data_IF_572197528306
#
_entry.id   IF_572197528306
#
_cell.length_a   1.000
_cell.length_b   1.000
_cell.length_c   1.000
_cell.angle_alpha   90.00
_cell.angle_beta   90.00
_cell.angle_gamma   90.00
#
_symmetry.space_group_name_H-M   'P 1'
#
loop_
_entity.id
_entity.type
_entity.pdbx_description
1 polymer ?
#
# COMPACT_ATOMS: atom_id res chain seq x y z
N UNK A 1 -25.43 0.33 8.64
CA UNK A 1 -25.96 0.58 7.60
C UNK A 1 -26.10 -0.90 6.94
N UNK A 2 -25.60 -1.80 7.05
CA UNK A 2 -25.32 -3.42 6.24
C UNK A 2 -26.30 -4.18 7.06
N UNK A 3 -26.54 -3.53 8.08
CA UNK A 3 -27.16 -4.57 9.29
C UNK A 3 -28.58 -4.65 8.70
N UNK A 4 -28.53 -3.45 8.36
CA UNK A 4 -30.36 -2.95 8.07
C UNK A 4 -30.51 -3.41 6.48
N UNK A 5 -29.30 -3.40 5.68
CA UNK A 5 -30.14 -3.51 4.13
C UNK A 5 -29.70 -5.33 4.49
N UNK A 6 -29.48 -5.97 5.10
CA UNK A 6 -29.28 -7.90 5.52
C UNK A 6 -30.67 -8.66 5.93
N UNK A 7 -31.39 -7.21 6.97
CA UNK A 7 -32.51 -7.17 7.77
C UNK A 7 -33.48 -7.34 6.28
N UNK A 8 -33.39 -6.17 5.65
CA UNK A 8 -34.47 -6.31 3.98
C UNK A 8 -33.99 -7.71 3.23
N UNK A 9 -32.87 -7.91 3.27
CA UNK A 9 -32.70 -9.27 2.57
C UNK A 9 -33.23 -9.98 2.73
N UNK A 10 -33.22 -10.38 4.23
CA UNK A 10 -33.62 -11.77 4.95
C UNK A 10 -35.43 -11.42 5.10
N UNK A 11 -35.98 -10.32 4.69
CA UNK A 11 -37.16 -10.66 4.95
C UNK A 11 -38.03 -10.65 3.17
N UNK A 12 -37.20 -10.31 2.11
CA UNK A 12 -37.83 -9.89 1.21
C UNK A 12 -37.25 -11.06 0.33
N UNK A 13 -36.07 -11.52 0.36
CA UNK A 13 -35.30 -12.78 -0.46
C UNK A 13 -34.95 -14.06 -0.08
N UNK A 14 -34.56 -13.44 0.69
CA UNK A 14 -33.80 -14.99 1.88
C UNK A 14 -34.06 -15.13 3.28
N UNK A 15 -35.27 -15.70 3.40
CA UNK A 15 -35.66 -16.23 4.63
C UNK A 15 -34.65 -16.97 5.86
N UNK A 16 -33.94 -17.71 5.02
CA UNK A 16 -32.79 -18.56 6.24
C UNK A 16 -31.76 -18.10 5.90
N UNK A 17 -31.22 -16.40 5.49
CA UNK A 17 -30.57 -16.01 6.25
C UNK A 17 -29.99 -15.50 7.54
N UNK A 18 -28.84 -16.09 7.68
CA UNK A 18 -28.37 -16.05 9.09
C UNK A 18 -26.68 -15.56 9.44
N UNK A 19 -27.12 -14.39 10.59
CA UNK A 19 -25.49 -13.93 10.73
C UNK A 19 -25.73 -13.55 12.02
N UNK A 20 -24.21 -13.36 12.74
CA UNK A 20 -23.58 -13.35 13.77
C UNK A 20 -22.98 -11.70 14.00
N UNK A 21 -23.22 -10.78 15.20
CA UNK A 21 -22.66 -9.62 15.11
C UNK A 21 -21.75 -9.76 16.40
N UNK A 22 -20.55 -9.47 16.21
CA UNK A 22 -19.33 -9.28 17.23
C UNK A 22 -19.01 -8.33 17.76
N UNK A 23 -19.38 -7.59 18.66
CA UNK A 23 -19.43 -5.79 19.37
C UNK A 23 -17.64 -5.82 19.98
N UNK A 24 -17.26 -6.82 20.23
CA UNK A 24 -15.78 -6.85 20.56
C UNK A 24 -14.66 -6.89 19.77
N UNK A 25 -15.21 -7.35 18.64
CA UNK A 25 -14.18 -7.65 17.01
C UNK A 25 -14.45 -6.70 15.88
N UNK A 26 -13.21 -5.72 15.73
CA UNK A 26 -13.07 -4.99 14.91
C UNK A 26 -13.28 -5.80 13.20
N UNK A 27 -13.29 -5.17 12.02
CA UNK A 27 -13.25 -5.27 10.86
C UNK A 27 -12.18 -6.29 10.89
N UNK A 28 -10.96 -6.19 10.78
CA UNK A 28 -9.79 -6.57 10.63
C UNK A 28 -9.69 -7.85 11.41
N UNK A 29 -10.03 -8.19 12.66
CA UNK A 29 -9.99 -9.27 13.16
C UNK A 29 -11.19 -10.52 12.60
N UNK A 30 -11.92 -10.02 12.03
CA UNK A 30 -13.05 -10.87 11.16
C UNK A 30 -12.47 -11.23 9.78
N UNK A 31 -12.47 -10.31 9.12
CA UNK A 31 -11.35 -10.44 8.01
C UNK A 31 -10.39 -11.56 8.57
N UNK A 32 -9.30 -11.62 8.93
CA UNK A 32 -8.21 -12.20 9.30
C UNK A 32 -8.69 -13.88 10.22
N UNK A 33 -9.88 -14.14 10.72
CA UNK A 33 -10.60 -15.18 10.75
C UNK A 33 -11.25 -15.99 9.84
N UNK A 34 -11.43 -15.54 8.86
CA UNK A 34 -11.80 -15.86 7.30
C UNK A 34 -10.45 -16.54 6.66
N UNK A 35 -9.57 -15.57 6.97
CA UNK A 35 -8.13 -16.19 6.33
C UNK A 35 -7.81 -17.57 6.89
N UNK A 36 -7.97 -17.04 8.51
CA UNK A 36 -7.50 -18.66 9.40
C UNK A 36 -8.58 -19.73 9.22
N UNK A 37 -9.50 -19.82 8.32
CA UNK A 37 -10.60 -20.55 7.77
C UNK A 37 -11.32 -20.69 9.39
N UNK A 38 -11.27 -19.58 10.50
CA UNK A 38 -12.65 -20.12 11.42
C UNK A 38 -13.81 -19.21 11.17
N UNK A 39 -14.12 -18.42 9.95
CA UNK A 39 -15.21 -18.48 9.58
C UNK A 39 -15.08 -18.16 8.18
N UNK A 40 -16.41 -18.70 7.70
CA UNK A 40 -16.66 -18.72 6.37
C UNK A 40 -16.60 -17.58 5.32
N UNK A 41 -17.42 -16.69 5.65
CA UNK A 41 -17.28 -15.41 5.09
C UNK A 41 -17.43 -14.45 6.20
N UNK A 42 -16.98 -12.71 5.92
CA UNK A 42 -17.46 -11.54 6.83
C UNK A 42 -18.10 -10.89 5.97
N UNK A 43 -18.50 -9.76 6.65
CA UNK A 43 -18.77 -8.52 5.88
C UNK A 43 -18.16 -6.94 6.17
N UNK A 44 -17.09 -6.53 5.46
CA UNK A 44 -16.34 -5.39 5.55
C UNK A 44 -16.65 -4.32 4.47
N UNK A 45 -16.19 -2.76 4.77
CA UNK A 45 -15.96 -1.90 4.13
C UNK A 45 -15.18 -2.06 2.79
N UNK A 46 -15.81 -1.80 1.64
CA UNK A 46 -14.67 -2.06 0.50
C UNK A 46 -13.06 -1.19 0.75
N UNK A 47 -12.83 -0.27 0.95
CA UNK A 47 -11.55 0.30 1.56
C UNK A 47 -10.61 -0.90 2.49
N UNK A 48 -11.53 -1.18 3.47
CA UNK A 48 -10.70 -1.57 4.21
C UNK A 48 -10.81 -3.51 4.15
N UNK A 49 -11.09 -3.72 2.86
CA UNK A 49 -11.17 -4.75 2.42
C UNK A 49 -10.13 -5.00 1.24
N UNK A 50 -9.70 -3.57 0.34
CA UNK A 50 -9.20 -3.39 -0.70
C UNK A 50 -7.47 -3.45 0.48
N UNK A 51 -7.52 -3.01 1.43
CA UNK A 51 -6.40 -2.56 2.59
C UNK A 51 -5.75 -3.97 2.41
N UNK A 52 -6.34 -4.79 3.01
CA UNK A 52 -6.56 -6.13 3.70
C UNK A 52 -5.96 -6.82 2.54
N UNK A 53 -6.47 -7.20 1.57
CA UNK A 53 -6.27 -7.61 0.16
C UNK A 53 -4.83 -7.92 -0.22
N UNK A 54 -4.28 -6.29 0.19
CA UNK A 54 -2.53 -6.35 -0.31
C UNK A 54 -1.99 -7.47 0.57
N UNK A 55 -2.26 -7.77 1.35
CA UNK A 55 -1.06 -8.83 2.48
C UNK A 55 -1.90 -9.90 2.38
N UNK A 56 -3.15 -10.22 2.39
CA UNK A 56 -4.03 -11.23 2.14
C UNK A 56 -4.72 -11.72 0.79
N UNK A 57 -4.19 -12.03 -0.29
CA UNK A 57 -4.65 -12.43 -1.50
C UNK A 57 -5.60 -13.28 -1.40
N UNK A 58 -5.79 -14.29 -0.11
CA UNK A 58 -6.83 -15.56 -0.19
C UNK A 58 -7.88 -14.90 0.13
N UNK A 59 -8.34 -13.84 0.43
CA UNK A 59 -9.38 -12.98 0.88
C UNK A 59 -9.75 -13.05 -0.46
N UNK A 60 -11.04 -13.54 -0.69
CA UNK A 60 -12.09 -13.14 -2.11
C UNK A 60 -13.61 -12.06 -2.00
N UNK A 61 -13.43 -11.11 -2.59
CA UNK A 61 -14.82 -10.85 -3.03
C UNK A 61 -15.99 -11.69 -3.09
N UNK A 62 -17.06 -12.21 -2.32
CA UNK A 62 -18.11 -12.67 -2.84
C UNK A 62 -19.12 -11.86 -3.62
N UNK A 63 -19.64 -10.69 -2.96
CA UNK A 63 -20.29 -10.02 -3.42
C UNK A 63 -20.93 -8.87 -2.69
N UNK A 64 -21.30 -7.58 -3.42
CA UNK A 64 -21.49 -6.41 -2.58
C UNK A 64 -23.16 -6.51 -2.45
N UNK A 65 -22.78 -5.50 -0.37
CA UNK A 65 -23.96 -6.00 -0.62
C UNK A 65 -25.40 -4.93 -0.31
N UNK A 66 -24.64 -3.58 -0.53
CA UNK A 66 -25.24 -2.11 -0.99
C UNK A 66 -24.40 -1.56 -1.89
N UNK A 67 -25.77 -0.70 -2.60
CA UNK A 67 -24.66 0.26 -3.25
C UNK A 67 -23.75 1.33 -2.63
N UNK A 68 -22.81 2.13 -3.78
CA UNK A 68 -22.05 2.77 -3.14
C UNK A 68 -22.65 4.04 -2.29
N UNK A 69 -21.93 4.22 -0.55
CA UNK A 69 -22.34 5.07 -0.32
C UNK A 69 -21.11 6.27 0.25
N UNK A 70 -21.76 7.39 0.15
CA UNK A 70 -20.82 8.40 0.57
C UNK A 70 -20.60 8.53 1.73
N UNK A 71 -18.84 8.68 2.22
CA UNK A 71 -18.63 9.01 3.25
C UNK A 71 -18.81 10.33 3.69
N UNK A 72 -19.69 10.45 5.13
CA UNK A 72 -19.97 11.69 5.30
C UNK A 72 -20.09 12.21 6.79
N UNK A 73 -19.32 13.48 6.82
CA UNK A 73 -18.82 14.16 8.36
C UNK A 73 -20.20 14.36 9.33
N UNK A 74 -20.28 13.88 10.34
CA UNK A 74 -21.37 14.38 11.08
C UNK A 74 -20.75 15.28 12.55
N UNK A 75 -21.68 16.53 12.65
CA UNK A 75 -21.45 17.41 13.52
C UNK A 75 -22.86 17.45 14.85
N UNK A 76 -22.56 17.91 15.71
CA UNK A 76 -23.59 18.05 16.57
C UNK A 76 -24.55 19.01 15.69
N UNK A 77 -25.51 18.89 16.51
CA UNK A 77 -26.92 19.32 15.99
C UNK A 77 -27.20 21.04 17.44
N UNK A 78 -26.65 21.86 16.60
CA UNK A 78 -26.98 23.06 17.34
C UNK A 78 -27.16 24.66 16.63
N UNK A 79 -27.88 25.52 17.29
CA UNK A 79 -28.58 26.61 16.63
C UNK A 79 -27.42 27.21 15.55
N UNK A 80 -26.56 27.33 16.53
CA UNK A 80 -24.62 27.91 15.60
C UNK A 80 -24.60 27.06 14.31
N UNK A 81 -25.05 27.58 12.93
CA UNK A 81 -24.86 27.08 12.06
C UNK A 81 -23.04 27.42 11.21
N UNK A 82 -22.01 28.39 11.92
CA UNK A 82 -21.15 28.61 11.64
C UNK A 82 -19.62 27.19 11.23
N UNK A 83 -20.20 26.23 12.27
CA UNK A 83 -19.17 25.06 11.94
C UNK A 83 -19.41 24.22 10.51
N UNK A 84 -20.91 24.45 10.27
CA UNK A 84 -21.10 23.55 9.10
C UNK A 84 -21.12 24.40 8.10
N UNK A 85 -21.64 25.49 7.75
CA UNK A 85 -20.95 26.08 6.89
C UNK A 85 -19.39 26.20 6.57
N UNK A 86 -18.39 26.49 7.73
CA UNK A 86 -17.09 25.68 7.11
C UNK A 86 -16.53 24.46 6.73
N UNK A 87 -17.22 24.01 7.37
CA UNK A 87 -17.47 22.52 6.81
C UNK A 87 -17.91 22.73 5.24
N UNK A 88 -18.58 23.50 4.87
CA UNK A 88 -18.87 23.24 3.54
C UNK A 88 -17.89 23.85 2.78
N UNK A 89 -17.52 24.72 3.06
CA UNK A 89 -16.34 25.90 2.88
C UNK A 89 -15.00 25.22 2.42
N UNK A 90 -14.94 23.77 3.32
CA UNK A 90 -13.50 23.51 3.14
C UNK A 90 -13.85 22.46 2.24
N UNK A 91 -15.00 21.74 2.20
CA UNK A 91 -14.76 20.50 1.03
C UNK A 91 -15.31 21.12 -0.21
N UNK A 92 -15.70 22.13 -0.25
CA UNK A 92 -15.91 22.82 -1.69
C UNK A 92 -14.17 23.30 -2.08
N UNK A 93 -13.56 23.42 -1.35
CA UNK A 93 -12.33 24.04 -1.55
C UNK A 93 -10.99 23.03 -2.08
N UNK A 94 -11.18 21.78 -0.95
CA UNK A 94 -10.41 20.37 -1.44
C UNK A 94 -11.06 19.67 -2.41
N UNK A 95 -12.08 20.30 -3.09
CA UNK A 95 -12.49 19.67 -4.21
C UNK A 95 -12.20 20.38 -5.08
N UNK A 96 -12.28 21.73 -5.37
CA UNK A 96 -12.10 22.24 -6.51
C UNK A 96 -10.57 21.98 -6.94
N UNK A 97 -9.70 22.08 -5.75
CA UNK A 97 -7.93 22.49 -5.93
C UNK A 97 -7.59 20.93 -5.94
N UNK A 98 -8.73 20.01 -6.14
CA UNK A 98 -7.86 18.44 -6.45
C UNK A 98 -7.08 17.44 -5.35
N UNK A 99 -7.53 18.51 -4.21
CA UNK A 99 -6.50 17.93 -3.06
C UNK A 99 -7.49 16.50 -2.46
N UNK A 100 -8.89 16.49 -2.51
CA UNK A 100 -9.41 15.23 -2.28
C UNK A 100 -9.09 14.24 -2.90
N UNK A 101 -9.34 14.55 -4.49
CA UNK A 101 -8.93 13.60 -5.26
C UNK A 101 -7.19 12.81 -5.37
N UNK A 102 -6.32 13.56 -4.90
CA UNK A 102 -4.56 13.27 -4.56
C UNK A 102 -4.90 12.32 -3.29
N UNK A 103 -5.70 13.28 -2.10
CA UNK A 103 -5.69 12.11 -0.90
C UNK A 103 -6.59 10.71 -1.24
N UNK A 104 -7.58 10.64 -2.15
CA UNK A 104 -8.18 9.46 -2.74
C UNK A 104 -7.07 8.85 -3.57
N UNK A 105 -6.78 9.23 -4.29
CA UNK A 105 -5.43 8.28 -5.17
C UNK A 105 -4.08 8.00 -4.23
N UNK A 106 -3.80 8.64 -3.26
CA UNK A 106 -3.13 8.19 -2.19
C UNK A 106 -2.56 7.22 -1.62
N UNK A 107 -4.48 7.13 -0.92
CA UNK A 107 -4.81 6.28 0.52
C UNK A 107 -6.07 5.13 -0.42
N UNK A 108 -6.23 4.95 -1.17
CA UNK A 108 -7.86 4.33 -1.81
C UNK A 108 -6.82 3.66 -3.20
N UNK A 109 -6.52 5.01 -4.06
CA UNK A 109 -6.33 4.47 -5.59
C UNK A 109 -5.93 3.03 -5.96
N UNK A 110 -4.87 2.43 -5.70
CA UNK A 110 -3.98 1.42 -5.52
C UNK A 110 -4.82 -0.10 -5.53
N UNK A 111 -5.83 0.30 -5.88
CA UNK A 111 -6.87 -0.94 -5.52
C UNK A 111 -7.28 -1.52 -7.15
N UNK A 112 -6.96 -1.08 -8.19
CA UNK A 112 -7.21 -0.93 -9.46
C UNK A 112 -6.24 -1.89 -10.17
N UNK A 113 -4.70 -1.52 -9.84
CA UNK A 113 -3.64 -2.18 -10.82
C UNK A 113 -3.25 -3.29 -9.43
N UNK A 114 -3.52 -3.83 -8.95
CA UNK A 114 -3.20 -4.48 -7.92
C UNK A 114 -2.72 -6.48 -8.94
N UNK A 115 -1.32 -6.30 -9.21
CA UNK A 115 -0.84 -7.29 -9.36
C UNK A 115 -1.02 -8.22 -8.24
N UNK A 116 -1.74 -9.32 -8.21
CA UNK A 116 -1.70 -10.22 -7.29
C UNK A 116 -0.77 -11.20 -7.52
N UNK A 117 0.21 -11.40 -8.73
CA UNK A 117 1.37 -12.79 -8.63
C UNK A 117 2.44 -12.04 -8.26
N UNK A 118 2.65 -10.84 -8.15
CA UNK A 118 3.84 -10.28 -7.99
C UNK A 118 3.56 -9.61 -5.98
N UNK A 119 2.35 -9.48 -5.55
CA UNK A 119 2.32 -8.87 -4.47
C UNK A 119 2.21 -10.05 -3.40
N UNK A 120 1.86 -11.47 -4.18
CA UNK A 120 2.45 -12.76 -3.14
C UNK A 120 3.53 -13.04 -2.90
N UNK A 121 4.70 -12.66 -3.94
CA UNK A 121 6.35 -13.01 -4.23
C UNK A 121 6.89 -11.49 -3.15
N UNK A 122 6.00 -10.45 -3.00
CA UNK A 122 6.80 -9.81 -2.29
C UNK A 122 6.19 -9.97 -0.71
N UNK A 123 5.16 -10.41 -0.34
CA UNK A 123 4.88 -10.67 1.08
C UNK A 123 5.75 -12.05 1.24
N UNK A 124 5.86 -13.06 0.68
CA UNK A 124 6.90 -13.80 0.80
C UNK A 124 8.26 -12.99 0.45
N UNK A 125 8.53 -12.62 0.02
CA UNK A 125 9.98 -12.31 -0.28
C UNK A 125 10.47 -11.46 1.66
N UNK A 126 9.02 -10.77 1.77
CA UNK A 126 9.28 -10.04 3.15
C UNK A 126 9.67 -10.50 4.60
N UNK A 127 8.82 -11.94 4.59
CA UNK A 127 9.29 -12.41 5.40
C UNK A 127 10.53 -13.80 5.42
N UNK A 128 10.81 -13.90 4.13
CA UNK A 128 11.42 -14.97 4.01
C UNK A 128 13.53 -14.54 3.47
N UNK A 129 13.40 -13.13 3.17
CA UNK A 129 14.35 -12.70 1.95
C UNK A 129 14.85 -11.42 3.19
N UNK A 130 13.84 -10.76 3.10
CA UNK A 130 14.15 -9.01 3.99
C UNK A 130 15.06 -9.20 5.51
N UNK A 131 14.49 -10.37 5.95
CA UNK A 131 15.49 -10.44 7.30
C UNK A 131 16.55 -11.05 7.33
N UNK A 132 17.23 -11.41 5.86
CA UNK A 132 18.62 -11.58 6.11
C UNK A 132 19.43 -10.37 5.28
N UNK A 133 18.89 -9.76 4.40
CA UNK A 133 19.13 -8.27 3.89
C UNK A 133 19.17 -6.66 4.58
N UNK A 134 17.82 -7.44 5.24
CA UNK A 134 17.73 -5.61 6.30
C UNK A 134 18.72 -4.97 6.66
N UNK A 135 19.75 -5.76 7.83
CA UNK A 135 21.30 -5.41 8.18
C UNK A 135 22.18 -4.47 7.18
N UNK A 136 22.03 -4.77 5.55
CA UNK A 136 22.88 -4.22 4.74
C UNK A 136 22.01 -2.78 4.24
N UNK A 137 20.73 -2.74 4.28
CA UNK A 137 19.67 -1.66 4.23
C UNK A 137 19.71 -0.42 5.02
N UNK A 138 19.65 -1.27 6.28
CA UNK A 138 19.75 -0.37 7.54
C UNK A 138 21.47 0.48 7.39
N UNK A 139 22.29 -0.32 7.41
CA UNK A 139 23.48 0.32 7.63
C UNK A 139 24.18 0.78 6.06
N UNK A 140 23.54 1.10 5.11
CA UNK A 140 23.48 1.44 3.90
C UNK A 140 23.09 2.78 3.81
N UNK A 141 21.53 2.70 4.26
CA UNK A 141 20.54 4.06 4.14
C UNK A 141 21.74 5.14 4.94
N UNK A 142 21.16 6.62 4.44
CA UNK A 142 21.73 7.73 4.38
C UNK A 142 20.71 8.86 4.59
N UNK A 143 20.43 9.42 3.91
CA UNK A 143 19.32 11.04 3.46
C UNK A 143 18.05 10.08 3.56
N UNK A 144 17.63 9.18 2.84
CA UNK A 144 16.64 8.29 2.88
C UNK A 144 16.29 7.08 4.12
N UNK A 145 15.54 7.09 4.09
CA UNK A 145 14.94 5.71 5.51
C UNK A 145 15.56 4.60 4.20
N UNK A 146 15.85 3.61 5.31
CA UNK A 146 15.91 2.24 4.65
C UNK A 146 14.91 1.70 4.67
N UNK A 147 13.74 1.67 4.50
CA UNK A 147 12.19 0.76 3.93
C UNK A 147 12.34 1.63 2.52
N UNK A 148 12.65 2.55 2.22
CA UNK A 148 13.33 3.35 1.04
C UNK A 148 13.99 2.98 0.22
N UNK A 149 14.97 2.45 0.35
CA UNK A 149 16.07 1.94 -0.15
C UNK A 149 15.85 0.46 -0.63
N UNK A 150 15.11 -0.73 0.60
CA UNK A 150 14.92 -1.32 0.25
C UNK A 150 13.44 -1.75 -1.05
N UNK A 151 12.37 -0.60 -0.65
CA UNK A 151 11.74 -1.01 -1.70
C UNK A 151 11.94 -0.27 -3.07
N UNK A 152 12.92 0.50 -2.93
CA UNK A 152 13.75 0.60 -4.30
C UNK A 152 14.99 -0.34 -5.07
N UNK A 153 15.26 -1.25 -4.24
CA UNK A 153 16.07 -2.74 -4.47
C UNK A 153 14.48 -3.56 -4.86
N UNK A 154 14.13 -3.84 -4.11
CA UNK A 154 12.77 -4.25 -4.96
C UNK A 154 12.07 -4.31 -6.01
N UNK A 155 12.11 -3.41 -6.27
CA UNK A 155 11.39 -2.93 -7.62
C UNK A 155 12.92 -2.91 -8.74
N UNK A 156 14.05 -3.02 -8.32
CA UNK A 156 15.11 -3.65 -9.53
C UNK A 156 15.59 -4.39 -9.59
N UNK A 157 15.10 -5.48 -8.56
CA UNK A 157 16.11 -7.23 -8.88
C UNK A 157 14.97 -7.81 -7.78
N UNK A 158 13.87 -7.78 -6.99
CA UNK A 158 12.92 -8.29 -6.18
C UNK A 158 14.00 -8.66 -4.87
N UNK A 159 15.21 -8.04 -4.84
CA UNK A 159 16.13 -8.52 -3.67
C UNK A 159 17.10 -9.53 -4.21
N UNK A 160 17.09 -9.78 -5.62
CA UNK A 160 18.37 -10.81 -5.81
C UNK A 160 19.60 -10.43 -6.21
N UNK A 161 20.25 -10.59 -5.31
CA UNK A 161 22.03 -10.13 -5.77
C UNK A 161 22.74 -10.43 -7.10
N UNK A 162 21.76 -11.67 -7.25
CA UNK A 162 22.55 -12.24 -8.79
C UNK A 162 21.80 -11.83 -10.18
N UNK A 163 20.81 -10.57 -9.58
CA UNK A 163 19.55 -10.63 -10.91
C UNK A 163 20.95 -9.84 -12.19
N UNK A 164 20.16 -10.35 -13.10
CA UNK A 164 20.59 -9.34 -14.45
C UNK A 164 20.15 -9.49 -15.56
N UNK A 165 19.84 -8.38 -16.42
CA UNK A 165 19.49 -7.51 -17.41
C UNK A 165 20.21 -7.97 -18.75
N UNK A 166 19.77 -8.26 -19.99
CA UNK A 166 20.34 -7.93 -21.21
C UNK A 166 20.47 -6.43 -21.81
N UNK A 167 20.51 -5.86 -20.61
CA UNK A 167 21.11 -4.55 -20.69
C UNK A 167 21.89 -3.88 -19.67
N UNK A 168 22.56 -5.06 -18.99
CA UNK A 168 24.11 -5.44 -18.71
C UNK A 168 23.84 -4.24 -17.17
N UNK A 169 23.14 -4.20 -16.96
CA UNK A 169 22.96 -4.00 -15.18
C UNK A 169 22.79 -5.48 -14.56
N UNK A 170 23.35 -5.36 -13.35
CA UNK A 170 23.48 -6.53 -12.43
C UNK A 170 23.55 -6.21 -10.90
N UNK A 171 22.83 -7.17 -10.18
CA UNK A 171 22.99 -7.22 -8.70
C UNK A 171 21.68 -6.43 -8.39
N UNK A 172 21.71 -6.47 -7.15
CA UNK A 172 20.20 -5.78 -6.23
C UNK A 172 19.94 -4.46 -6.08
N UNK A 173 21.12 -3.62 -7.05
CA UNK A 173 20.29 -2.14 -6.98
C UNK A 173 20.39 -1.92 -8.26
N UNK A 174 20.77 -3.17 -9.89
CA UNK A 174 20.55 -3.17 -10.98
C UNK A 174 21.53 -1.91 -11.28
N UNK A 175 22.89 -1.83 -11.15
CA UNK A 175 23.76 -1.32 -11.57
C UNK A 175 24.64 -1.20 -13.02
N UNK A 176 24.79 0.05 -13.39
CA UNK A 176 25.28 -0.58 -14.86
C UNK A 176 26.79 -0.81 -14.43
N UNK A 177 27.65 -1.38 -15.74
CA UNK A 177 28.97 -1.53 -15.39
C UNK A 177 29.93 0.18 -15.09
N UNK A 178 29.70 0.95 -15.91
CA UNK A 178 30.09 2.04 -15.61
C UNK A 178 29.77 2.94 -14.83
N UNK A 179 28.56 2.94 -13.56
CA UNK A 179 28.15 3.55 -12.37
C UNK A 179 29.11 2.57 -11.62
N UNK A 180 29.00 1.59 -11.99
CA UNK A 180 30.17 0.77 -11.03
C UNK A 180 31.50 1.21 -10.14
N UNK A 181 32.23 1.31 -11.62
CA UNK A 181 33.28 1.38 -11.79
C UNK A 181 33.51 2.93 -11.17
N UNK A 182 33.08 4.25 -11.57
CA UNK A 182 32.47 5.46 -10.93
C UNK A 182 32.76 5.09 -9.74
N UNK A 183 32.24 4.34 -9.01
CA UNK A 183 32.01 4.36 -7.88
C UNK A 183 32.79 3.35 -7.12
N UNK A 184 33.81 2.87 -7.61
CA UNK A 184 34.93 1.83 -7.63
C UNK A 184 34.59 0.29 -6.52
N UNK A 185 33.48 0.14 -7.50
CA UNK A 185 32.81 -1.27 -7.17
C UNK A 185 33.47 -2.35 -7.66
N UNK A 186 34.37 -3.55 -6.90
CA UNK A 186 34.84 -4.37 -7.38
C UNK A 186 33.68 -5.66 -8.09
N UNK A 187 32.87 -5.95 -7.10
CA UNK A 187 31.71 -6.61 -7.28
C UNK A 187 30.46 -6.24 -7.73
N UNK A 188 29.24 -6.23 -8.84
CA UNK A 188 28.11 -6.04 -8.75
C UNK A 188 27.04 -6.88 -8.11
N UNK A 189 27.15 -8.08 -7.94
CA UNK A 189 26.33 -9.34 -7.29
C UNK A 189 26.79 -9.31 -5.86
N UNK A 190 27.43 -8.73 -5.40
CA UNK A 190 28.01 -8.63 -4.02
C UNK A 190 26.59 -7.44 -3.72
N UNK A 191 25.98 -8.13 -2.59
CA UNK A 191 25.07 -7.35 -2.17
C UNK A 191 25.13 -6.26 -1.12
N UNK A 192 26.09 -6.00 -0.48
CA UNK A 192 26.61 -5.03 0.14
C UNK A 192 27.22 -3.98 -0.81
N UNK A 193 28.09 -4.46 -1.43
CA UNK A 193 28.74 -3.54 -2.74
C UNK A 193 27.50 -3.10 -3.26
N UNK A 194 26.63 -3.45 -4.20
CA UNK A 194 25.16 -2.93 -4.36
C UNK A 194 24.31 -2.24 -4.11
N UNK A 195 24.43 -2.47 -2.99
CA UNK A 195 23.26 -1.49 -2.02
C UNK A 195 23.85 -0.51 -0.88
N UNK A 196 25.27 -0.18 -0.98
CA UNK A 196 26.42 1.32 -1.01
C UNK A 196 26.50 1.77 -2.40
N UNK A 197 27.00 1.11 -3.59
CA UNK A 197 26.77 1.48 -4.64
C UNK A 197 25.34 2.39 -5.05
N UNK A 198 24.37 1.33 -5.26
CA UNK A 198 23.30 1.99 -5.44
C UNK A 198 22.76 3.13 -4.74
N UNK A 199 22.84 3.06 -2.96
CA UNK A 199 22.75 4.51 -2.62
C UNK A 199 23.67 5.58 -2.76
N UNK A 200 24.91 5.47 -2.75
CA UNK A 200 25.89 6.44 -3.07
C UNK A 200 25.02 6.76 -4.81
N UNK A 201 24.77 6.41 -5.90
CA UNK A 201 24.53 7.06 -7.03
C UNK A 201 23.47 7.70 -6.65
N UNK A 202 22.36 6.93 -5.87
CA UNK A 202 20.71 7.94 -5.47
C UNK A 202 21.06 9.11 -4.94
N UNK A 203 22.07 9.17 -4.08
CA UNK A 203 22.94 10.56 -3.76
C UNK A 203 23.02 11.53 -4.63
N UNK A 204 23.86 10.93 -5.01
CA UNK A 204 24.56 11.83 -6.72
C UNK A 204 22.97 12.18 -7.27
N UNK A 205 22.23 11.70 -7.30
CA UNK A 205 21.27 11.93 -8.40
C UNK A 205 20.37 13.04 -7.58
N UNK A 206 20.18 12.65 -6.72
CA UNK A 206 19.10 13.70 -5.35
C UNK A 206 20.03 15.06 -5.41
N UNK A 207 21.57 15.51 -5.27
CA UNK A 207 22.27 16.56 -5.53
C UNK A 207 22.10 17.39 -6.42
N UNK A 208 21.84 16.55 -7.59
CA UNK A 208 21.27 17.08 -9.16
C UNK A 208 20.32 17.58 -8.88
N UNK A 209 19.23 17.35 -8.60
CA UNK A 209 18.41 17.86 -8.34
C UNK A 209 17.72 19.35 -8.09
N UNK A 210 17.24 20.14 -8.86
CA UNK A 210 17.13 21.70 -8.01
C UNK A 210 16.33 22.02 -7.25
N UNK A 211 16.29 22.75 -6.25
CA UNK A 211 15.75 23.12 -5.27
C UNK A 211 14.09 23.96 -5.70
N UNK A 212 13.97 24.24 -7.05
CA UNK A 212 13.18 25.09 -7.62
C UNK A 212 12.34 23.62 -8.57
N UNK A 213 12.30 22.63 -8.44
CA UNK A 213 11.60 21.34 -8.90
C UNK A 213 9.77 22.22 -8.68
N UNK A 214 9.10 22.09 -9.51
CA UNK A 214 7.70 21.77 -9.14
C UNK A 214 6.81 20.92 -8.58
N UNK A 215 6.34 21.41 -7.36
CA UNK A 215 6.00 20.19 -7.01
C UNK A 215 4.72 19.95 -8.01
N UNK A 216 4.70 18.76 -8.67
CA UNK A 216 3.54 18.40 -9.74
C UNK A 216 2.66 17.14 -8.70
#
# INVERSE_FOLDING_TARGET
MAINDLQTLKAEKYPDLAWRVDEKRGTTALMQAVIDGKLDYTIADSVAVSLFQRVHPELAVALDITDEQPVTWFSARDDDNSLSAAMLDFFNNINEDGTLARLEEKYLGHGNDFDYVDTRTFLRAVENILPEVQPLFEKYAREIDWRLLAAIAWQESHWDPQATSPTGVRGMMMLTRNTAQSLGLTDRTDAAQSIDGGMRYLQDMMDKVPDSSPER
#
